data_IF_582432909560
#
_entry.id   IF_582432909560
#
_cell.length_a   1.000
_cell.length_b   1.000
_cell.length_c   1.000
_cell.angle_alpha   90.00
_cell.angle_beta   90.00
_cell.angle_gamma   90.00
#
_symmetry.space_group_name_H-M   'P 1'
#
loop_
_entity.id
_entity.type
_entity.pdbx_description
1 polymer ?
#
# COMPACT_ATOMS: atom_id res chain seq x y z
N UNK A 1 5.93 -0.18 18.09
CA UNK A 1 6.66 0.83 17.32
C UNK A 1 6.58 2.78 17.33
N UNK A 2 5.31 3.64 17.50
CA UNK A 2 5.26 4.94 17.89
C UNK A 2 6.05 5.03 19.44
N UNK A 3 5.88 4.30 20.32
CA UNK A 3 6.65 4.48 21.60
C UNK A 3 7.87 4.96 21.55
N UNK A 4 8.48 3.92 20.67
CA UNK A 4 10.21 4.02 20.16
C UNK A 4 10.53 4.94 19.57
N UNK A 5 9.97 5.25 17.94
CA UNK A 5 10.41 5.83 17.36
C UNK A 5 10.05 7.20 16.93
N UNK A 6 8.48 7.18 17.90
CA UNK A 6 7.39 8.67 17.74
C UNK A 6 6.50 8.29 16.27
N UNK A 7 6.05 8.92 15.87
CA UNK A 7 4.96 9.27 15.20
C UNK A 7 5.23 10.48 14.22
N UNK A 8 4.97 10.24 12.48
CA UNK A 8 5.04 10.92 11.71
C UNK A 8 3.33 12.13 11.58
N UNK A 9 3.60 13.02 12.37
CA UNK A 9 2.22 13.94 12.55
C UNK A 9 2.10 14.64 11.44
N UNK A 10 0.37 14.85 10.87
CA UNK A 10 -0.05 15.70 10.01
C UNK A 10 -1.07 16.70 10.49
N UNK A 11 -0.54 17.61 10.75
CA UNK A 11 -1.45 18.76 11.91
C UNK A 11 -2.24 19.17 10.69
N UNK A 12 -3.45 19.43 10.85
CA UNK A 12 -4.04 20.55 10.17
C UNK A 12 -5.30 20.86 11.53
N UNK A 13 -5.51 22.69 10.74
CA UNK A 13 -5.92 23.04 12.06
C UNK A 13 -5.63 24.85 11.49
N UNK A 14 -6.76 26.16 12.72
CA UNK A 14 -5.80 26.83 12.89
C UNK A 14 -4.79 27.45 13.35
N UNK A 15 -3.54 28.25 12.99
CA UNK A 15 -2.38 28.62 13.36
C UNK A 15 -1.91 28.49 14.93
N UNK A 16 -3.68 29.59 15.47
CA UNK A 16 -2.40 30.10 16.94
C UNK A 16 -3.23 28.43 17.70
N UNK A 17 -4.08 27.68 17.83
CA UNK A 17 -4.25 26.47 18.36
C UNK A 17 -3.30 25.34 18.15
N UNK A 18 -2.97 25.40 17.25
CA UNK A 18 -1.99 24.63 16.33
C UNK A 18 -0.24 24.95 16.90
N UNK A 19 0.09 26.09 17.18
CA UNK A 19 1.07 26.69 17.94
C UNK A 19 0.93 26.35 19.47
N UNK A 20 -0.23 26.75 20.13
CA UNK A 20 -0.06 26.47 21.51
C UNK A 20 0.12 24.83 21.89
N UNK A 21 -0.67 23.58 20.53
CA UNK A 21 0.07 22.48 21.14
C UNK A 21 1.35 21.80 20.70
N UNK A 22 2.20 22.71 19.95
CA UNK A 22 3.57 22.34 19.37
C UNK A 22 4.61 21.33 20.52
N UNK A 23 4.29 21.74 21.59
CA UNK A 23 5.13 21.03 22.91
C UNK A 23 4.18 19.99 22.62
N UNK A 24 2.86 19.11 22.69
CA UNK A 24 2.28 17.93 22.29
C UNK A 24 2.96 17.02 21.30
N UNK A 25 3.01 17.77 19.95
CA UNK A 25 3.66 17.42 18.77
C UNK A 25 5.18 16.94 19.07
N UNK A 26 5.78 17.95 19.55
CA UNK A 26 7.56 17.58 19.64
C UNK A 26 7.65 16.74 20.49
N UNK A 27 6.92 16.45 21.42
CA UNK A 27 6.85 15.09 22.25
C UNK A 27 6.58 13.72 21.32
N UNK A 28 5.35 14.05 20.90
CA UNK A 28 4.84 12.68 20.40
C UNK A 28 5.82 12.08 18.74
N UNK A 29 6.62 13.22 18.21
CA UNK A 29 7.19 13.04 16.81
C UNK A 29 8.35 13.01 17.32
N UNK A 30 9.27 12.51 15.92
CA UNK A 30 10.91 12.18 16.20
C UNK A 30 10.98 13.64 15.54
N UNK A 31 12.63 13.33 15.98
CA UNK A 31 12.61 15.49 15.11
C UNK A 31 12.46 15.50 13.49
N UNK A 32 12.01 16.37 13.40
CA UNK A 32 11.20 17.10 12.17
C UNK A 32 10.26 15.93 11.24
N UNK A 33 9.56 15.13 12.83
CA UNK A 33 8.36 14.17 12.14
C UNK A 33 7.01 14.69 12.43
N UNK A 34 6.80 16.27 12.48
CA UNK A 34 5.99 16.84 12.46
C UNK A 34 5.26 18.37 11.75
N UNK A 35 4.72 18.15 11.07
CA UNK A 35 4.19 19.76 10.48
C UNK A 35 3.01 19.75 10.48
N UNK A 36 3.00 21.48 10.75
CA UNK A 36 1.31 22.10 10.73
C UNK A 36 1.16 22.14 8.97
N UNK A 37 0.36 21.34 7.88
CA UNK A 37 0.20 21.35 6.57
C UNK A 37 -1.13 21.91 6.49
N UNK A 38 -2.06 23.08 6.67
CA UNK A 38 -2.83 23.42 6.26
C UNK A 38 -4.28 23.95 7.73
N UNK A 39 -5.28 23.98 7.01
CA UNK A 39 -6.37 24.84 7.71
C UNK A 39 -7.06 23.45 8.25
N UNK A 40 -7.86 23.62 8.67
CA UNK A 40 -9.13 22.66 9.53
C UNK A 40 -9.21 21.39 8.36
N UNK A 41 -8.84 20.12 8.71
CA UNK A 41 -9.39 19.24 7.84
C UNK A 41 -8.06 18.84 7.04
N UNK A 42 -6.84 19.54 6.72
CA UNK A 42 -5.67 19.24 5.67
C UNK A 42 -4.73 17.83 6.31
N UNK A 43 -4.93 17.96 7.59
CA UNK A 43 -4.35 16.46 8.04
C UNK A 43 -4.51 15.53 7.57
N UNK A 44 -5.85 15.51 7.72
CA UNK A 44 -6.72 13.92 7.37
C UNK A 44 -6.38 13.59 5.79
N UNK A 45 -6.83 15.11 5.34
CA UNK A 45 -6.83 15.21 3.46
C UNK A 45 -5.35 14.25 2.99
N UNK A 46 -4.08 14.88 3.68
CA UNK A 46 -2.62 14.59 3.78
C UNK A 46 -2.55 13.13 4.02
N UNK A 47 -3.00 12.39 5.31
CA UNK A 47 -2.47 11.40 5.62
C UNK A 47 -3.61 10.49 4.76
N UNK A 48 -5.11 11.04 4.57
CA UNK A 48 -5.57 10.09 2.66
C UNK A 48 -4.46 9.95 1.71
N UNK A 49 -3.96 10.82 1.18
CA UNK A 49 -3.19 10.65 0.52
C UNK A 49 -1.88 9.70 0.55
N UNK A 50 -1.47 10.06 1.65
CA UNK A 50 -0.24 9.22 2.17
C UNK A 50 -0.45 7.43 1.75
N UNK A 51 -1.97 7.41 2.51
CA UNK A 51 -2.12 6.12 2.52
C UNK A 51 -2.11 5.70 0.99
N UNK A 52 -2.87 6.15 0.11
CA UNK A 52 -3.14 6.06 -1.28
C UNK A 52 -1.46 5.62 -1.84
N UNK A 53 -1.12 6.30 -1.47
CA UNK A 53 0.72 6.20 -2.07
C UNK A 53 1.40 4.72 -1.36
N UNK A 54 0.99 5.01 -0.21
CA UNK A 54 1.55 3.58 0.49
C UNK A 54 0.89 2.19 -0.33
N UNK A 55 -0.01 2.16 -0.39
CA UNK A 55 -0.76 1.44 -1.14
C UNK A 55 -0.29 0.86 -2.47
N UNK A 56 0.15 2.01 -3.60
CA UNK A 56 1.02 1.85 -4.62
C UNK A 56 2.17 1.48 -4.35
N UNK A 57 2.75 1.40 -3.59
CA UNK A 57 4.03 1.09 -3.12
C UNK A 57 3.91 -0.45 -2.93
N UNK A 58 3.41 -0.75 -1.82
CA UNK A 58 3.17 -2.28 -1.26
C UNK A 58 2.65 -2.97 -2.36
N UNK A 59 1.40 -2.36 -3.42
CA UNK A 59 1.72 -3.11 -4.72
C UNK A 59 2.60 -3.45 -5.60
N UNK A 60 3.64 -2.59 -5.69
CA UNK A 60 4.51 -2.51 -6.68
C UNK A 60 5.98 -3.52 -6.14
N UNK A 61 5.99 -3.54 -4.73
CA UNK A 61 6.43 -4.77 -4.16
C UNK A 61 6.31 -5.87 -4.48
N UNK A 62 5.15 -6.12 -3.89
CA UNK A 62 4.65 -7.26 -3.82
C UNK A 62 4.28 -8.09 -5.42
N UNK A 63 4.36 -7.46 -6.57
CA UNK A 63 4.69 -7.76 -7.46
C UNK A 63 5.68 -7.72 -8.23
N UNK A 64 6.48 -7.36 -7.85
CA UNK A 64 7.99 -7.66 -8.03
C UNK A 64 8.53 -8.80 -7.21
N UNK A 65 8.39 -8.76 -6.04
CA UNK A 65 8.74 -9.79 -5.25
C UNK A 65 7.97 -11.09 -5.50
N UNK A 66 6.62 -11.28 -6.22
CA UNK A 66 6.05 -12.32 -6.89
C UNK A 66 6.48 -13.17 -8.22
N UNK A 67 7.23 -11.65 -8.52
CA UNK A 67 7.88 -12.05 -10.46
C UNK A 67 9.31 -13.10 -10.05
N UNK A 68 10.19 -12.01 -9.02
CA UNK A 68 11.65 -12.80 -8.41
C UNK A 68 11.05 -14.32 -7.74
N UNK A 69 9.96 -14.54 -7.02
CA UNK A 69 9.64 -15.79 -6.58
C UNK A 69 9.59 -17.34 -7.73
N UNK A 70 9.08 -16.57 -8.72
CA UNK A 70 8.85 -17.29 -9.75
C UNK A 70 9.77 -17.55 -10.83
N UNK A 71 10.36 -17.33 -10.52
CA UNK A 71 12.04 -16.56 -11.54
C UNK A 71 12.41 -18.33 -11.80
N UNK A 72 13.39 -18.91 -12.78
CA UNK A 72 14.31 -19.86 -12.60
C UNK A 72 16.08 -19.58 -12.08
N UNK A 73 15.65 -18.47 -11.39
CA UNK A 73 16.87 -18.00 -10.58
C UNK A 73 16.29 -18.81 -8.80
N UNK A 74 17.37 -19.49 -8.19
CA UNK A 74 17.58 -20.01 -7.01
C UNK A 74 17.35 -19.09 -6.11
N UNK A 75 16.59 -17.35 -5.85
CA UNK A 75 16.79 -16.13 -5.02
C UNK A 75 16.32 -16.03 -3.88
N UNK A 76 17.29 -15.92 -2.92
CA UNK A 76 17.10 -15.62 -1.28
C UNK A 76 16.35 -14.06 -1.56
N UNK A 77 15.01 -13.85 -1.71
CA UNK A 77 14.18 -12.65 -1.28
C UNK A 77 14.59 -11.97 -0.08
N UNK A 78 14.49 -12.38 1.19
CA UNK A 78 14.98 -12.10 1.93
C UNK A 78 16.16 -11.25 2.11
N UNK A 79 17.18 -11.34 1.56
CA UNK A 79 18.48 -10.95 1.59
C UNK A 79 18.58 -9.94 0.28
N UNK A 80 17.87 -10.15 -0.71
CA UNK A 80 17.50 -9.46 -1.41
C UNK A 80 16.78 -7.83 -1.28
N UNK A 81 15.84 -8.02 -0.24
CA UNK A 81 15.42 -6.89 0.06
C UNK A 81 16.05 -6.10 1.37
N UNK A 82 16.63 -7.00 1.99
CA UNK A 82 17.89 -6.31 2.78
C UNK A 82 18.85 -5.67 2.05
N UNK A 83 18.88 -6.65 1.26
CA UNK A 83 20.43 -5.47 0.46
C UNK A 83 19.85 -4.47 0.08
N UNK A 84 18.61 -4.14 -0.63
CA UNK A 84 17.86 -2.99 -1.39
C UNK A 84 17.93 -1.82 -0.39
N UNK A 85 17.80 -1.90 1.20
CA UNK A 85 18.00 -1.04 1.87
C UNK A 85 18.99 -0.53 2.01
N UNK A 86 19.75 -0.98 1.28
CA UNK A 86 21.81 0.16 1.41
C UNK A 86 22.17 0.62 -0.15
N UNK A 87 21.27 1.79 0.09
CA UNK A 87 21.93 2.50 -1.21
C UNK A 87 21.06 2.51 -2.55
N UNK A 88 20.03 1.43 -2.35
CA UNK A 88 19.30 1.37 -3.44
C UNK A 88 17.69 2.60 -3.53
N UNK A 89 17.79 3.19 -4.69
CA UNK A 89 16.02 3.89 -4.85
C UNK A 89 14.80 3.43 -4.18
N UNK A 90 14.29 2.15 -4.41
CA UNK A 90 13.35 1.65 -3.54
C UNK A 90 13.39 0.99 -2.07
N UNK A 91 14.24 1.87 -1.31
CA UNK A 91 14.69 1.61 -0.03
C UNK A 91 13.57 2.71 0.97
N UNK A 92 12.99 1.99 1.82
CA UNK A 92 11.58 2.12 2.62
C UNK A 92 11.34 1.57 3.95
N UNK A 93 10.65 2.21 4.35
CA UNK A 93 10.27 1.32 5.96
C UNK A 93 9.61 0.06 5.41
N UNK A 94 8.66 0.11 4.64
CA UNK A 94 7.60 -0.92 3.82
C UNK A 94 8.61 -2.34 3.54
N UNK A 95 9.62 -2.11 2.81
CA UNK A 95 11.12 -2.65 2.31
C UNK A 95 11.45 -3.60 3.49
N UNK A 96 11.82 -2.52 4.65
CA UNK A 96 12.63 -3.17 5.98
C UNK A 96 11.23 -4.33 6.07
N UNK A 97 10.14 -3.93 6.78
CA UNK A 97 8.97 -4.75 6.66
C UNK A 97 8.99 -5.78 5.97
N UNK A 98 8.71 -5.78 5.13
CA UNK A 98 9.23 -7.09 3.95
C UNK A 98 10.13 -7.57 4.12
N UNK A 99 11.25 -7.18 4.05
CA UNK A 99 12.62 -8.22 5.02
C UNK A 99 12.66 -8.90 5.87
N UNK A 100 11.88 -8.59 6.58
CA UNK A 100 11.74 -9.15 8.35
C UNK A 100 10.65 -10.31 7.83
N UNK A 101 9.38 -10.17 7.37
CA UNK A 101 8.80 -10.72 7.22
C UNK A 101 9.00 -12.17 6.00
N UNK A 102 9.88 -11.68 5.17
CA UNK A 102 10.57 -13.16 4.38
C UNK A 102 11.61 -13.64 5.11
N UNK A 103 11.57 -13.27 6.06
CA UNK A 103 13.19 -13.89 6.62
C UNK A 103 12.54 -15.05 7.78
N UNK A 104 11.10 -14.49 8.28
CA UNK A 104 10.30 -15.34 9.08
C UNK A 104 9.60 -16.48 8.74
N UNK A 105 9.32 -16.49 7.25
CA UNK A 105 8.08 -16.83 6.77
C UNK A 105 9.20 -16.75 4.72
N UNK A 106 9.87 -17.30 4.05
CA UNK A 106 10.60 -17.04 2.93
C UNK A 106 9.40 -17.10 1.78
N UNK A 107 8.75 -18.19 2.19
CA UNK A 107 7.73 -18.25 1.06
C UNK A 107 6.26 -17.74 1.22
N UNK A 108 6.26 -16.97 2.36
CA UNK A 108 4.70 -16.71 3.18
C UNK A 108 4.13 -17.67 3.22
N UNK A 109 3.88 -19.41 3.16
CA UNK A 109 3.07 -20.17 3.25
C UNK A 109 2.04 -20.06 4.53
N UNK A 110 2.60 -19.06 5.32
CA UNK A 110 1.78 -19.33 7.00
C UNK A 110 0.76 -18.35 6.46
N UNK A 111 0.16 -17.84 5.40
CA UNK A 111 -0.14 -16.19 4.85
C UNK A 111 -1.46 -16.82 3.87
N UNK A 112 -2.77 -16.16 4.14
CA UNK A 112 -3.54 -16.62 3.04
C UNK A 112 -3.34 -14.92 2.12
N UNK A 113 -3.57 -14.99 0.74
CA UNK A 113 -3.65 -14.19 -0.31
C UNK A 113 -5.02 -12.84 0.01
N UNK A 114 -5.47 -12.75 0.94
CA UNK A 114 -6.84 -12.10 1.71
C UNK A 114 -6.19 -10.63 2.10
N UNK A 115 -6.66 -9.56 1.75
CA UNK A 115 -5.58 -8.07 1.75
C UNK A 115 -7.27 -7.28 1.80
N UNK A 116 -7.18 -6.85 3.42
CA UNK A 116 -8.17 -5.83 3.47
C UNK A 116 -7.87 -3.98 3.14
N UNK A 117 -9.01 -3.79 2.92
CA UNK A 117 -8.38 -1.94 3.21
C UNK A 117 -8.94 -1.09 3.88
N UNK A 118 -8.39 -0.49 4.72
CA UNK A 118 -9.12 0.61 5.49
C UNK A 118 -9.86 1.47 5.28
N UNK A 119 -10.39 1.53 3.91
CA UNK A 119 -10.98 3.22 3.26
C UNK A 119 -10.20 4.32 2.90
N UNK A 120 -9.00 4.53 3.27
CA UNK A 120 -8.16 5.65 2.70
C UNK A 120 -8.29 5.88 1.15
N UNK A 121 -7.58 4.46 0.76
CA UNK A 121 -7.43 4.27 -1.04
C UNK A 121 -9.04 4.54 -1.50
N UNK A 122 -9.84 4.11 -1.03
CA UNK A 122 -11.67 4.53 -1.92
C UNK A 122 -11.35 5.93 -2.13
N UNK A 123 -11.44 6.74 -0.40
CA UNK A 123 -11.30 8.41 -0.84
C UNK A 123 -10.46 8.89 -1.26
N UNK A 124 -9.45 8.24 -1.65
CA UNK A 124 -8.50 8.77 -2.49
C UNK A 124 -8.99 9.03 -3.85
N UNK A 125 -9.58 8.15 -4.16
CA UNK A 125 -10.01 7.31 -5.46
C UNK A 125 -10.95 8.57 -5.52
N UNK A 126 -11.93 8.59 -5.01
CA UNK A 126 -13.35 9.35 -4.80
C UNK A 126 -13.05 10.81 -5.01
N UNK A 127 -12.38 11.25 -4.37
CA UNK A 127 -11.61 12.42 -3.96
C UNK A 127 -10.57 12.89 -5.55
N UNK A 128 -10.21 11.79 -6.27
CA UNK A 128 -9.75 11.83 -7.35
C UNK A 128 -10.32 12.21 -8.58
N UNK A 129 -11.42 11.41 -8.63
CA UNK A 129 -12.48 11.69 -9.56
C UNK A 129 -12.81 13.40 -9.20
N UNK A 130 -13.68 13.46 -8.65
CA UNK A 130 -13.60 14.98 -8.37
C UNK A 130 -12.96 16.19 -8.69
N UNK A 131 -11.37 15.95 -8.43
CA UNK A 131 -10.95 16.59 -9.07
C UNK A 131 -10.73 16.41 -10.76
N UNK A 132 -10.91 15.88 -11.24
CA UNK A 132 -10.29 14.95 -12.74
C UNK A 132 -8.84 15.32 -12.31
N UNK A 133 -7.90 14.18 -11.40
CA UNK A 133 -6.57 14.34 -11.00
C UNK A 133 -6.54 11.89 -11.23
N UNK A 134 -6.06 11.97 -12.52
CA UNK A 134 -5.75 10.37 -12.91
C UNK A 134 -5.08 9.21 -12.12
N UNK A 135 -5.09 8.79 -10.96
CA UNK A 135 -4.86 7.94 -10.06
C UNK A 135 -4.63 6.07 -10.43
N UNK A 136 -4.49 5.85 -11.83
CA UNK A 136 -4.41 4.37 -12.33
C UNK A 136 -3.54 3.66 -11.09
N UNK A 137 -2.38 3.66 -11.03
CA UNK A 137 -1.42 2.58 -9.92
C UNK A 137 -2.42 3.11 -8.86
N UNK A 138 -2.86 3.75 -7.78
CA UNK A 138 -3.53 3.16 -6.68
C UNK A 138 -5.14 2.47 -6.79
N UNK A 139 -5.56 3.32 -8.67
CA UNK A 139 -6.74 2.36 -8.42
C UNK A 139 -6.65 1.06 -8.60
N UNK A 140 -5.71 0.24 -9.39
CA UNK A 140 -5.03 -0.98 -9.79
C UNK A 140 -4.69 -1.77 -7.83
N UNK A 141 -4.08 -0.96 -7.42
CA UNK A 141 -3.53 -1.68 -6.43
C UNK A 141 -4.95 -1.40 -5.22
N UNK A 142 -5.49 -0.82 -5.12
CA UNK A 142 -7.18 -1.19 -4.24
C UNK A 142 -8.18 -2.20 -4.91
N UNK A 143 -8.04 -2.38 -6.48
CA UNK A 143 -9.56 -3.24 -7.25
C UNK A 143 -8.52 -4.64 -6.96
N UNK A 144 -7.17 -4.61 -6.89
CA UNK A 144 -5.75 -5.92 -6.28
C UNK A 144 -6.37 -6.65 -5.49
N UNK A 145 -6.77 -6.05 -4.42
CA UNK A 145 -6.91 -5.74 -2.92
C UNK A 145 -8.37 -6.56 -2.55
N UNK A 146 -9.45 -6.21 -4.04
CA UNK A 146 -10.78 -6.06 -3.99
C UNK A 146 -10.93 -7.99 -4.50
N UNK A 147 -10.28 -8.18 -5.50
CA UNK A 147 -9.57 -9.58 -6.21
C UNK A 147 -9.44 -10.62 -5.23
N UNK A 148 -8.72 -10.04 -3.94
CA UNK A 148 -8.41 -11.29 -3.08
C UNK A 148 -9.11 -11.80 -2.17
N UNK A 149 -9.99 -11.15 -1.68
CA UNK A 149 -11.38 -11.68 -1.07
C UNK A 149 -12.32 -12.22 -1.99
N UNK A 150 -11.89 -12.28 -3.13
CA UNK A 150 -12.38 -13.11 -3.75
C UNK A 150 -12.61 -14.78 -4.21
N UNK A 151 -12.95 -15.71 -3.98
CA UNK A 151 -12.10 -17.00 -4.39
C UNK A 151 -12.52 -17.41 -5.87
N UNK A 152 -13.92 -17.38 -6.16
CA UNK A 152 -14.10 -16.85 -8.00
C UNK A 152 -14.64 -15.91 -8.22
N UNK A 153 -14.59 -15.49 -9.64
CA UNK A 153 -15.36 -13.96 -10.22
C UNK A 153 -16.32 -14.44 -10.89
N UNK A 154 -17.36 -13.63 -10.81
CA UNK A 154 -18.32 -13.78 -11.82
C UNK A 154 -18.18 -13.51 -13.01
N UNK A 155 -16.93 -12.51 -13.32
CA UNK A 155 -16.54 -11.45 -14.78
C UNK A 155 -15.51 -12.86 -15.13
N UNK A 156 -14.54 -13.23 -14.09
CA UNK A 156 -13.82 -14.53 -14.88
C UNK A 156 -15.00 -15.61 -15.62
N UNK A 157 -15.72 -16.11 -14.52
CA UNK A 157 -16.61 -17.27 -15.84
C UNK A 157 -17.19 -16.50 -16.57
N UNK A 158 -17.54 -14.98 -16.59
CA UNK A 158 -18.60 -14.30 -17.75
C UNK A 158 -17.55 -14.47 -18.83
N UNK A 159 -16.19 -14.03 -18.97
CA UNK A 159 -14.91 -14.34 -19.69
C UNK A 159 -14.57 -15.82 -20.34
N UNK A 160 -14.96 -16.75 -19.42
CA UNK A 160 -14.59 -18.10 -20.00
C UNK A 160 -15.55 -18.79 -20.68
N UNK A 161 -17.14 -18.36 -20.44
CA UNK A 161 -18.25 -18.67 -21.02
C UNK A 161 -18.49 -17.82 -22.18
N UNK A 162 -17.97 -16.55 -22.50
CA UNK A 162 -18.30 -15.64 -23.70
C UNK A 162 -16.97 -16.60 -24.47
N UNK A 163 -15.74 -17.22 -24.20
CA UNK A 163 -14.56 -17.42 -24.87
C UNK A 163 -15.10 -18.97 -25.45
N UNK A 164 -15.89 -19.58 -24.32
CA UNK A 164 -16.27 -20.68 -25.31
C UNK A 164 -17.43 -20.47 -26.26
N UNK A 165 -18.87 -19.71 -25.61
CA UNK A 165 -19.88 -19.51 -26.59
C UNK A 165 -19.14 -19.39 -28.43
N UNK A 166 -18.44 -18.12 -28.18
CA UNK A 166 -17.34 -17.97 -29.93
C UNK A 166 -16.39 -18.18 -30.27
N UNK A 167 -15.88 -18.93 -29.70
CA UNK A 167 -14.28 -19.45 -30.00
C UNK A 167 -14.10 -21.02 -29.92
N UNK A 168 -15.18 -21.65 -29.54
CA UNK A 168 -15.03 -23.16 -28.77
C UNK A 168 -14.14 -23.75 -28.25
N UNK A 169 -12.97 -22.33 -27.07
CA UNK A 169 -12.34 -22.93 -26.05
C UNK A 169 -12.69 -23.54 -24.87
N UNK A 170 -11.94 -24.31 -24.59
CA UNK A 170 -12.24 -25.18 -23.11
C UNK A 170 -12.49 -24.90 -22.19
N UNK A 171 -13.93 -24.88 -21.31
CA UNK A 171 -13.67 -24.25 -19.98
C UNK A 171 -13.67 -25.27 -18.92
N UNK A 172 -12.65 -24.62 -17.60
CA UNK A 172 -12.72 -25.84 -16.71
C UNK A 172 -13.98 -25.87 -15.81
N UNK A 173 -14.45 -27.00 -15.51
CA UNK A 173 -15.72 -26.70 -14.09
C UNK A 173 -15.00 -27.55 -13.72
#
# INVERSE_FOLDING_TARGET
WGLKIGYCLMVGGDEAPVKQLTPIFTTLAPEQGWAHVGGVGAGHYVKMVHNGIEYSMMQGYAEGFELMAKSDYKLNLAKIADLWMHGSVVRSWLLELAAGALKEDPRLEQLKGYVQDSGEGRWMIADAIEKDVPVPTLTTALFTRFRSRQSESFAEKMLAALRNAFGGHAVRR
#
